data_IF_438910710585
#
_entry.id   IF_438910710585
#
_cell.length_a   1.000
_cell.length_b   1.000
_cell.length_c   1.000
_cell.angle_alpha   90.00
_cell.angle_beta   90.00
_cell.angle_gamma   90.00
#
_symmetry.space_group_name_H-M   'P 1'
#
loop_
_entity.id
_entity.type
_entity.pdbx_description
1 polymer ?
#
# COMPACT_ATOMS: atom_id res chain seq x y z
N UNK A 1 44.24 36.17 -21.17
CA UNK A 1 43.15 35.72 -21.05
C UNK A 1 43.07 34.06 -21.01
N UNK A 2 42.83 33.63 -19.99
CA UNK A 2 43.43 31.76 -19.58
C UNK A 2 41.68 31.12 -19.99
N UNK A 3 41.80 30.80 -20.46
CA UNK A 3 40.60 29.33 -20.97
C UNK A 3 41.09 28.69 -19.86
N UNK A 4 39.82 28.84 -18.40
CA UNK A 4 39.12 28.10 -17.53
C UNK A 4 39.02 26.42 -18.17
N UNK A 5 39.63 25.39 -18.71
CA UNK A 5 39.49 24.38 -18.82
C UNK A 5 38.60 23.92 -17.59
N UNK A 6 37.29 23.22 -17.58
CA UNK A 6 36.34 22.57 -16.90
C UNK A 6 36.78 21.36 -17.11
N UNK A 7 37.28 20.72 -16.01
CA UNK A 7 37.19 19.48 -16.05
C UNK A 7 36.22 18.79 -15.41
N UNK A 8 35.84 17.83 -16.55
CA UNK A 8 34.74 17.34 -15.85
C UNK A 8 35.36 16.01 -14.70
N UNK A 9 34.58 15.97 -13.71
CA UNK A 9 35.02 15.02 -12.18
C UNK A 9 35.29 13.96 -12.74
N UNK A 10 36.51 13.34 -12.99
CA UNK A 10 36.45 11.95 -13.06
C UNK A 10 36.14 11.04 -12.26
N UNK A 11 34.79 10.77 -12.70
CA UNK A 11 33.99 9.87 -11.73
C UNK A 11 35.22 8.28 -11.85
N UNK A 12 36.38 8.04 -10.96
CA UNK A 12 36.89 7.04 -10.75
C UNK A 12 36.12 5.66 -10.82
N UNK A 13 36.61 4.74 -11.01
CA UNK A 13 36.12 3.75 -10.51
C UNK A 13 35.56 3.39 -9.06
N UNK A 14 35.87 4.05 -8.30
CA UNK A 14 35.52 4.03 -6.89
C UNK A 14 34.28 4.70 -6.36
N UNK A 15 34.33 5.64 -7.25
CA UNK A 15 32.77 6.32 -7.43
C UNK A 15 31.40 5.95 -7.61
N UNK A 16 31.41 4.79 -8.85
CA UNK A 16 30.16 3.92 -9.42
C UNK A 16 30.47 2.63 -8.42
N UNK A 17 31.59 2.27 -7.88
CA UNK A 17 31.19 0.93 -7.10
C UNK A 17 30.60 1.46 -5.70
N UNK A 18 30.73 2.41 -5.02
CA UNK A 18 30.41 3.13 -4.31
C UNK A 18 28.62 3.49 -4.21
N UNK A 19 28.47 4.09 -5.15
CA UNK A 19 27.25 4.31 -5.86
C UNK A 19 26.57 3.21 -5.55
N UNK A 20 26.76 2.09 -6.60
CA UNK A 20 26.21 0.40 -6.73
C UNK A 20 25.74 -0.08 -5.27
N UNK A 21 27.20 0.17 -4.55
CA UNK A 21 26.65 -0.62 -2.95
C UNK A 21 25.75 0.11 -1.90
N UNK A 22 25.51 1.56 -2.38
CA UNK A 22 24.36 2.41 -1.66
C UNK A 22 23.16 1.60 -1.98
N UNK A 23 22.77 1.97 -3.40
CA UNK A 23 21.66 1.76 -4.05
C UNK A 23 21.49 0.38 -3.24
N UNK A 24 22.05 -0.66 -3.58
CA UNK A 24 22.11 -2.01 -3.13
C UNK A 24 21.42 -2.04 -1.81
N UNK A 25 21.67 -1.26 -0.80
CA UNK A 25 21.99 -1.35 0.75
C UNK A 25 19.95 -0.68 0.64
N UNK A 26 19.85 0.23 -0.11
CA UNK A 26 18.67 0.86 0.20
C UNK A 26 17.44 0.19 -0.56
N UNK A 27 17.88 -0.41 -0.97
CA UNK A 27 17.01 -1.86 -2.07
C UNK A 27 16.63 -2.74 -1.35
N UNK A 28 17.54 -3.17 -0.36
CA UNK A 28 17.72 -4.32 0.36
C UNK A 28 16.44 -3.87 1.80
N UNK A 29 16.86 -2.13 2.36
CA UNK A 29 16.00 -2.11 3.15
C UNK A 29 14.10 -1.76 2.83
N UNK A 30 14.21 -1.28 1.37
CA UNK A 30 13.04 -0.83 0.80
C UNK A 30 12.01 -2.53 0.39
N UNK A 31 13.17 -3.90 0.19
CA UNK A 31 12.88 -4.82 -0.08
C UNK A 31 11.92 -5.51 1.85
N UNK A 32 12.64 -5.42 2.43
CA UNK A 32 12.78 -5.55 4.23
C UNK A 32 10.85 -4.94 4.29
N UNK A 33 10.52 -3.30 4.19
CA UNK A 33 9.61 -2.86 4.24
C UNK A 33 7.99 -3.26 3.80
N UNK A 34 8.45 -3.54 2.02
CA UNK A 34 7.29 -4.43 0.83
C UNK A 34 7.19 -5.90 1.45
N UNK A 35 7.87 -6.39 2.49
CA UNK A 35 7.88 -7.37 3.39
C UNK A 35 6.83 -7.39 4.38
N UNK A 36 7.24 -6.19 5.30
CA UNK A 36 6.67 -5.99 6.26
C UNK A 36 4.86 -5.09 5.89
N UNK A 37 4.94 -4.86 4.56
CA UNK A 37 3.58 -4.48 4.16
C UNK A 37 2.38 -5.17 3.55
N UNK A 38 3.33 -6.58 3.06
CA UNK A 38 2.84 -7.44 2.31
C UNK A 38 2.35 -8.37 3.83
N UNK A 39 3.16 -8.92 5.17
CA UNK A 39 2.63 -9.41 5.80
C UNK A 39 1.32 -8.60 6.51
N UNK A 40 1.05 -7.66 6.89
CA UNK A 40 0.17 -6.59 7.04
C UNK A 40 -0.87 -6.57 6.78
N UNK A 41 -0.99 -6.84 4.86
CA UNK A 41 -2.05 -6.70 4.26
C UNK A 41 -2.43 -7.99 4.45
N UNK A 42 -1.93 -9.35 4.29
CA UNK A 42 -2.31 -10.46 4.49
C UNK A 42 -2.80 -11.08 6.03
N UNK A 43 -2.29 -10.12 7.12
CA UNK A 43 -2.93 -10.13 8.19
C UNK A 43 -4.55 -9.49 8.13
N UNK A 44 -4.51 -8.51 7.24
CA UNK A 44 -5.77 -7.96 7.40
C UNK A 44 -6.66 -8.49 6.50
N UNK A 45 -6.16 -9.48 4.99
CA UNK A 45 -7.35 -10.13 5.15
C UNK A 45 -7.86 -11.14 5.31
N UNK A 46 -6.88 -12.28 6.17
CA UNK A 46 -7.08 -13.10 7.39
C UNK A 46 -8.25 -12.43 8.69
N UNK A 47 -8.15 -11.16 8.69
CA UNK A 47 -8.70 -10.51 9.74
C UNK A 47 -10.38 -9.99 8.73
N UNK A 48 -10.67 -10.22 8.00
CA UNK A 48 -11.25 -9.12 7.13
C UNK A 48 -12.44 -10.93 6.75
N UNK A 49 -11.92 -12.04 6.36
CA UNK A 49 -12.31 -13.26 5.91
C UNK A 49 -13.19 -14.06 7.43
N UNK A 50 -12.32 -13.81 8.19
CA UNK A 50 -12.64 -14.35 9.64
C UNK A 50 -14.00 -13.74 10.36
N UNK A 51 -13.82 -12.20 10.13
CA UNK A 51 -14.50 -11.05 10.09
C UNK A 51 -16.26 -11.77 9.56
N UNK A 52 -16.22 -12.03 8.22
CA UNK A 52 -16.88 -12.54 7.21
C UNK A 52 -17.86 -13.42 7.85
N UNK A 53 -16.94 -14.60 7.77
CA UNK A 53 -17.36 -15.71 8.68
C UNK A 53 -18.20 -15.59 9.81
N UNK A 54 -17.21 -15.19 10.92
CA UNK A 54 -17.90 -14.91 11.68
C UNK A 54 -19.49 -13.71 12.28
N UNK A 55 -19.61 -13.33 11.23
CA UNK A 55 -20.79 -12.21 11.28
C UNK A 55 -22.01 -13.36 10.10
N UNK A 56 -21.21 -14.16 9.47
CA UNK A 56 -22.77 -15.07 8.85
C UNK A 56 -23.07 -15.89 9.77
N UNK A 57 -22.20 -16.65 10.38
CA UNK A 57 -22.56 -17.34 11.74
C UNK A 57 -23.34 -16.89 12.62
N UNK A 58 -23.15 -15.35 13.05
CA UNK A 58 -23.88 -15.32 14.28
C UNK A 58 -24.80 -14.54 13.23
N UNK A 59 -25.00 -13.60 12.31
CA UNK A 59 -26.56 -13.57 12.00
C UNK A 59 -27.21 -14.84 11.67
N UNK A 60 -26.83 -15.95 11.14
CA UNK A 60 -27.52 -17.24 10.77
C UNK A 60 -28.38 -17.72 12.45
N UNK A 61 -27.47 -17.65 13.67
CA UNK A 61 -27.88 -17.99 14.45
C UNK A 61 -28.97 -17.38 15.65
N UNK A 62 -28.78 -16.22 15.04
CA UNK A 62 -29.35 -14.87 15.84
C UNK A 62 -30.93 -14.44 14.92
N UNK A 63 -30.69 -15.35 13.65
CA UNK A 63 -31.63 -14.73 13.07
C UNK A 63 -31.79 -12.75 12.34
N UNK A 64 -30.74 -12.20 12.61
CA UNK A 64 -30.19 -11.13 12.04
C UNK A 64 -29.82 -11.20 10.70
N UNK A 65 -31.07 -11.02 9.81
CA UNK A 65 -30.43 -11.00 7.97
C UNK A 65 -29.39 -9.70 8.23
N UNK A 66 -29.73 -8.52 8.87
CA UNK A 66 -28.92 -7.20 8.69
C UNK A 66 -27.07 -7.52 9.18
N UNK A 67 -27.02 -8.41 10.24
CA UNK A 67 -25.27 -9.15 10.48
C UNK A 67 -25.17 -10.20 9.46
N UNK A 68 -25.85 -10.89 9.12
CA UNK A 68 -25.57 -11.71 7.67
C UNK A 68 -25.10 -11.01 6.77
N UNK A 69 -25.81 -9.77 6.47
CA UNK A 69 -25.70 -8.76 5.32
C UNK A 69 -24.37 -8.41 5.18
N UNK A 70 -23.50 -7.79 6.32
CA UNK A 70 -21.96 -7.67 6.89
C UNK A 70 -21.09 -8.66 6.31
N UNK A 71 -21.29 -9.71 6.58
CA UNK A 71 -20.58 -10.92 6.08
C UNK A 71 -19.76 -10.36 4.37
N UNK A 72 -21.00 -10.16 3.47
CA UNK A 72 -21.10 -9.95 2.57
C UNK A 72 -19.46 -9.04 2.59
N UNK A 73 -20.07 -7.70 2.81
CA UNK A 73 -19.07 -6.42 2.84
C UNK A 73 -17.77 -6.83 3.37
N UNK A 74 -17.43 -7.38 4.39
CA UNK A 74 -16.21 -8.11 5.06
C UNK A 74 -15.63 -8.99 4.23
N UNK A 75 -16.07 -9.87 3.38
CA UNK A 75 -15.65 -10.40 2.45
C UNK A 75 -15.26 -9.80 1.15
N UNK A 76 -15.87 -8.80 0.34
CA UNK A 76 -15.36 -7.77 -0.22
C UNK A 76 -14.45 -7.19 -0.33
N UNK A 77 -14.28 -6.83 0.60
CA UNK A 77 -13.05 -5.90 1.68
C UNK A 77 -11.93 -6.79 1.94
N UNK A 78 -11.58 -8.08 2.48
CA UNK A 78 -10.65 -9.20 2.03
C UNK A 78 -10.75 -8.86 0.60
N UNK A 79 -11.36 -9.25 -0.54
CA UNK A 79 -11.36 -9.42 -1.74
C UNK A 79 -9.97 -8.14 -2.34
N UNK A 80 -10.75 -7.12 -2.00
CA UNK A 80 -9.85 -6.01 -2.65
C UNK A 80 -8.71 -5.43 -1.52
N UNK A 81 -8.35 -6.11 -0.83
CA UNK A 81 -7.29 -6.10 -0.16
C UNK A 81 -5.98 -7.34 -0.92
N UNK A 82 -6.55 -8.05 -0.97
CA UNK A 82 -5.39 -9.18 -2.05
C UNK A 82 -5.27 -8.47 -3.58
N UNK A 83 -5.90 -7.18 -4.28
CA UNK A 83 -5.63 -6.82 -5.44
C UNK A 83 -4.24 -5.79 -4.77
N UNK A 84 -4.29 -5.18 -3.98
CA UNK A 84 -3.14 -4.19 -3.23
C UNK A 84 -1.95 -5.14 -2.92
N UNK A 85 -2.21 -6.56 -2.05
CA UNK A 85 -0.89 -7.14 -2.10
C UNK A 85 0.01 -7.65 -2.97
N UNK A 86 -0.83 -7.71 -4.71
CA UNK A 86 -0.27 -8.45 -5.20
C UNK A 86 1.17 -6.98 -6.23
N UNK A 87 0.89 -5.80 -6.24
CA UNK A 87 2.13 -5.20 -6.10
C UNK A 87 3.31 -5.28 -5.52
N UNK A 88 2.70 -5.50 -4.51
CA UNK A 88 4.09 -5.80 -3.43
C UNK A 88 4.72 -7.03 -3.76
N UNK A 89 4.42 -8.38 -3.81
CA UNK A 89 4.56 -9.55 -3.96
C UNK A 89 5.59 -9.25 -5.48
N UNK A 90 5.21 -8.55 -6.19
CA UNK A 90 5.57 -8.66 -7.61
C UNK A 90 6.83 -7.23 -7.32
N UNK A 91 7.26 -6.23 -6.75
CA UNK A 91 7.74 -5.82 -5.90
C UNK A 91 9.19 -6.34 -5.81
N UNK A 92 8.69 -7.00 -4.97
CA UNK A 92 9.56 -7.47 -3.79
C UNK A 92 10.47 -8.89 -4.54
N UNK A 93 9.87 -9.18 -5.72
CA UNK A 93 10.61 -10.14 -6.83
C UNK A 93 11.58 -10.00 -7.74
N UNK A 94 10.86 -8.91 -8.05
CA UNK A 94 12.19 -7.78 -8.79
C UNK A 94 13.34 -7.31 -8.12
N UNK A 95 13.10 -6.76 -6.75
CA UNK A 95 14.04 -6.32 -6.08
C UNK A 95 15.13 -7.36 -5.62
N UNK A 96 14.09 -8.59 -5.49
CA UNK A 96 15.12 -10.06 -5.28
C UNK A 96 15.77 -10.40 -6.16
N UNK A 97 15.12 -10.71 -7.63
CA UNK A 97 16.42 -10.72 -8.65
C UNK A 97 17.30 -9.33 -9.02
N UNK A 98 16.92 -8.57 -8.73
CA UNK A 98 18.29 -7.35 -8.97
C UNK A 98 19.29 -7.75 -8.03
N UNK A 99 19.22 -7.96 -6.91
CA UNK A 99 19.89 -8.37 -5.59
C UNK A 99 21.32 -9.49 -5.86
N UNK A 100 20.45 -10.89 -6.45
CA UNK A 100 20.82 -11.97 -7.22
C UNK A 100 21.57 -11.62 -8.46
N UNK A 101 21.24 -10.60 -9.20
CA UNK A 101 21.65 -10.75 -10.96
C UNK A 101 21.35 -8.98 -11.21
N UNK A 102 22.56 -8.05 -10.81
CA UNK A 102 22.69 -6.76 -10.91
C UNK A 102 22.74 -6.26 -12.68
N UNK A 103 21.72 -5.60 -13.19
CA UNK A 103 21.81 -5.05 -14.83
C UNK A 103 20.74 -4.26 -14.94
N UNK A 104 20.89 -3.21 -15.40
CA UNK A 104 20.41 -1.82 -15.78
C UNK A 104 18.88 -2.55 -16.00
N UNK A 105 18.40 -3.44 -16.69
CA UNK A 105 17.07 -3.69 -17.51
C UNK A 105 16.08 -4.14 -15.45
N UNK A 106 17.34 -4.58 -15.00
CA UNK A 106 16.63 -5.06 -14.05
C UNK A 106 15.99 -4.02 -13.22
N UNK A 107 16.96 -2.85 -12.53
CA UNK A 107 16.63 -2.29 -12.54
C UNK A 107 15.45 -0.83 -12.88
N UNK A 108 15.87 -0.53 -14.09
CA UNK A 108 15.01 0.16 -14.48
C UNK A 108 13.31 -0.87 -14.29
N UNK A 109 13.23 -1.97 -14.69
CA UNK A 109 11.81 -2.71 -14.08
C UNK A 109 11.77 -2.40 -12.54
N UNK A 110 12.29 -3.04 -11.75
CA UNK A 110 12.04 -2.84 -10.43
C UNK A 110 11.61 -1.36 -10.15
N UNK A 111 12.41 -0.17 -10.64
CA UNK A 111 11.98 1.57 -10.30
C UNK A 111 10.29 1.26 -10.96
N UNK A 112 10.51 1.08 -12.00
CA UNK A 112 9.09 0.96 -12.57
C UNK A 112 7.69 0.22 -12.02
N UNK A 113 8.22 -0.32 -11.07
CA UNK A 113 7.24 -1.37 -10.29
C UNK A 113 6.78 -0.45 -9.04
N UNK A 114 7.92 0.16 -9.04
CA UNK A 114 7.92 0.87 -7.31
C UNK A 114 7.08 2.06 -7.52
N UNK A 115 7.42 3.02 -8.31
CA UNK A 115 7.01 4.02 -8.76
C UNK A 115 5.21 3.64 -9.30
N UNK A 116 5.14 2.66 -9.54
CA UNK A 116 3.69 2.23 -10.04
C UNK A 116 3.06 1.85 -8.19
N UNK A 117 3.36 1.05 -7.79
CA UNK A 117 2.97 0.87 -6.22
C UNK A 117 2.64 2.49 -5.69
N UNK A 118 3.77 2.95 -5.38
CA UNK A 118 3.87 4.52 -4.84
C UNK A 118 2.22 4.94 -5.18
N UNK A 119 2.18 5.51 -6.67
CA UNK A 119 0.84 5.97 -7.45
C UNK A 119 0.00 5.10 -7.06
N UNK A 120 -0.48 4.02 -6.34
CA UNK A 120 -1.26 3.52 -6.00
C UNK A 120 -1.97 3.40 -4.24
N UNK A 121 -0.91 3.76 -3.76
CA UNK A 121 -0.55 3.85 -2.44
C UNK A 121 -1.18 5.14 -2.18
N UNK A 122 -0.65 6.21 -2.98
CA UNK A 122 -1.44 7.58 -3.08
C UNK A 122 -2.77 7.67 -3.04
N UNK A 123 -3.28 7.35 -4.26
CA UNK A 123 -4.65 7.33 -5.22
C UNK A 123 -5.25 6.82 -3.71
N UNK A 124 -4.86 5.37 -3.36
CA UNK A 124 -5.70 4.26 -2.16
C UNK A 124 -5.74 5.56 -0.63
N UNK A 125 -4.68 6.37 -0.59
CA UNK A 125 -4.71 7.18 0.94
C UNK A 125 -5.36 8.44 0.57
N UNK A 126 -5.97 8.85 -0.72
CA UNK A 126 -6.57 9.93 -0.37
C UNK A 126 -7.48 9.97 -0.65
N UNK A 127 -8.17 8.55 -1.42
CA UNK A 127 -9.89 7.68 -1.45
C UNK A 127 -10.34 7.70 -0.06
N UNK A 128 -9.44 7.01 1.14
CA UNK A 128 -9.59 6.86 2.24
C UNK A 128 -10.00 8.20 3.15
N UNK A 129 -8.73 9.39 2.77
CA UNK A 129 -9.23 10.32 3.87
C UNK A 129 -10.58 11.30 3.14
N UNK A 130 -10.81 10.99 1.91
CA UNK A 130 -12.01 11.52 1.24
C UNK A 130 -12.79 10.85 2.09
N UNK A 131 -13.03 9.70 1.61
CA UNK A 131 -14.52 8.48 2.53
C UNK A 131 -14.47 9.14 4.10
N UNK A 132 -13.39 9.20 4.78
CA UNK A 132 -13.58 9.95 6.04
C UNK A 132 -14.12 10.89 6.32
N UNK A 133 -13.71 11.88 5.23
CA UNK A 133 -14.02 13.62 5.41
C UNK A 133 -15.73 13.47 5.02
N UNK A 134 -15.92 12.71 4.04
CA UNK A 134 -17.76 12.53 4.15
C UNK A 134 -18.45 12.01 5.07
N UNK A 135 -17.78 10.99 5.72
CA UNK A 135 -18.04 10.64 7.09
C UNK A 135 -18.24 11.41 8.37
N UNK A 136 -17.12 11.93 8.37
CA UNK A 136 -17.53 13.37 9.52
C UNK A 136 -18.38 14.17 9.00
N UNK A 137 -18.58 14.69 8.08
CA UNK A 137 -19.74 15.92 7.22
C UNK A 137 -20.85 15.14 7.32
N UNK A 138 -21.13 13.64 6.94
CA UNK A 138 -22.37 12.93 7.40
C UNK A 138 -23.18 12.94 8.75
N UNK A 139 -22.08 12.54 9.23
CA UNK A 139 -21.99 12.58 10.89
C UNK A 139 -22.65 13.43 11.93
N UNK A 140 -21.76 15.01 11.18
CA UNK A 140 -22.26 16.34 12.03
C UNK A 140 -23.24 16.65 10.94
N UNK A 141 -23.96 16.14 10.23
CA UNK A 141 -24.83 16.78 9.12
C UNK A 141 -26.19 16.17 10.67
N UNK A 142 -25.85 14.56 9.94
CA UNK A 142 -27.29 14.23 11.09
C UNK A 142 -27.26 14.67 12.54
N UNK A 143 -26.26 14.49 13.17
CA UNK A 143 -26.38 14.83 14.47
C UNK A 143 -26.48 16.05 14.48
N UNK A 144 -26.18 17.08 13.81
CA UNK A 144 -27.28 18.41 13.96
C UNK A 144 -28.55 18.56 13.41
N UNK A 145 -28.78 17.75 12.66
CA UNK A 145 -30.54 17.27 12.56
C UNK A 145 -31.01 16.58 13.70
N UNK A 146 -30.50 15.58 14.28
CA UNK A 146 -31.01 14.75 15.51
C UNK A 146 -31.29 15.77 16.80
N UNK A 147 -30.23 17.12 16.61
CA UNK A 147 -30.62 18.27 17.96
C UNK A 147 -31.56 19.01 17.45
N UNK A 148 -31.66 19.19 16.25
CA UNK A 148 -32.93 20.26 16.01
C UNK A 148 -34.46 19.33 15.74
N UNK A 149 -34.31 18.36 16.06
CA UNK A 149 -35.60 17.33 16.02
C UNK A 149 -35.97 17.22 17.93
N UNK A 150 -34.66 16.88 18.59
CA UNK A 150 -34.63 16.72 19.92
C UNK A 150 -35.28 17.54 20.80
N UNK A 151 -35.34 19.25 19.91
CA UNK A 151 -35.76 20.40 20.73
C UNK A 151 -36.81 21.22 20.28
N UNK A 152 -37.90 19.82 19.68
CA UNK A 152 -39.38 20.24 19.22
C UNK A 152 -40.03 19.32 19.85
#
# INVERSE_FOLDING_TARGET
MQEGYYQAPQSGPTQELTLMDQFSDSLAITKRWMTVFQVLFIIGIVLCFLAAAGMLVLGISTSQYETAGLSVVYFFAGAIYLIYVLPFVKARKMAADYIFRPSADQLGLFLAANARLWKIWGITTLAFIGLYLLLIVGLVVAGLGAAMFAGA
#
